data_IF_523299102193
#
_entry.id   IF_523299102193
#
_cell.length_a   1.000
_cell.length_b   1.000
_cell.length_c   1.000
_cell.angle_alpha   90.00
_cell.angle_beta   90.00
_cell.angle_gamma   90.00
#
_symmetry.space_group_name_H-M   'P 1'
#
loop_
_entity.id
_entity.type
_entity.pdbx_description
1 polymer ?
#
# COMPACT_ATOMS: atom_id res chain seq x y z
N UNK A 1 20.54 -49.08 12.55
CA UNK A 1 21.00 -48.58 11.45
C UNK A 1 20.36 -48.00 10.27
N UNK A 2 19.74 -48.96 9.36
CA UNK A 2 19.18 -48.48 8.57
C UNK A 2 17.51 -47.31 8.77
N UNK A 3 16.64 -47.70 9.82
CA UNK A 3 15.82 -46.79 10.17
C UNK A 3 16.06 -45.55 10.68
N UNK A 4 17.38 -45.44 11.29
CA UNK A 4 17.75 -43.66 11.43
C UNK A 4 18.30 -42.91 10.37
N UNK A 5 18.59 -43.80 9.82
CA UNK A 5 18.96 -43.09 8.15
C UNK A 5 17.77 -42.72 7.29
N UNK A 6 16.75 -43.48 7.26
CA UNK A 6 15.30 -43.37 6.63
C UNK A 6 14.71 -41.92 7.51
N UNK A 7 14.98 -41.88 8.83
CA UNK A 7 13.74 -40.96 9.83
C UNK A 7 14.54 -40.11 9.96
N UNK A 8 16.28 -39.67 9.08
CA UNK A 8 16.80 -38.36 8.93
C UNK A 8 16.45 -37.79 7.54
N UNK A 9 16.77 -38.78 6.91
CA UNK A 9 16.40 -38.31 5.21
C UNK A 9 15.10 -37.54 5.05
N UNK A 10 14.18 -38.75 6.07
CA UNK A 10 12.72 -37.88 5.89
C UNK A 10 12.65 -36.45 6.52
N UNK A 11 13.66 -36.17 7.95
CA UNK A 11 13.30 -34.89 8.34
C UNK A 11 14.19 -33.68 7.46
N UNK A 12 14.93 -34.17 6.51
CA UNK A 12 15.61 -33.49 5.65
C UNK A 12 14.68 -32.79 4.57
N UNK A 13 14.24 -33.72 4.16
CA UNK A 13 13.17 -33.32 2.95
C UNK A 13 11.80 -32.01 3.66
N UNK A 14 11.50 -32.25 4.93
CA UNK A 14 10.42 -31.32 5.35
C UNK A 14 11.21 -30.22 5.68
N UNK A 15 12.48 -30.21 6.29
CA UNK A 15 13.24 -28.30 6.00
C UNK A 15 13.18 -28.41 4.86
N UNK A 16 13.50 -28.81 3.61
CA UNK A 16 14.05 -28.49 2.38
C UNK A 16 12.57 -27.56 1.55
N UNK A 17 11.51 -27.88 2.16
CA UNK A 17 10.10 -27.82 1.78
C UNK A 17 9.54 -26.41 2.32
N UNK A 18 10.39 -25.43 2.94
CA UNK A 18 9.75 -24.24 3.47
C UNK A 18 10.00 -23.64 2.12
N UNK A 19 8.85 -23.68 1.04
CA UNK A 19 8.54 -22.15 0.50
C UNK A 19 8.42 -21.14 1.21
N UNK A 20 8.67 -20.08 0.83
CA UNK A 20 8.66 -18.82 1.72
C UNK A 20 7.31 -18.41 1.14
N UNK A 21 6.21 -18.75 1.58
CA UNK A 21 5.22 -17.98 1.28
C UNK A 21 4.58 -16.74 1.73
N UNK A 22 5.22 -16.21 0.63
CA UNK A 22 5.04 -14.70 0.04
C UNK A 22 3.57 -14.35 -0.06
N UNK A 23 3.08 -14.11 0.95
CA UNK A 23 1.32 -13.24 0.77
C UNK A 23 1.41 -12.35 0.64
N UNK A 24 0.90 -11.96 -0.79
CA UNK A 24 1.28 -10.58 -1.36
C UNK A 24 -0.79 -10.78 -1.59
N UNK A 25 -0.67 -9.26 -1.57
CA UNK A 25 -2.13 -8.60 -1.32
C UNK A 25 -2.62 -7.19 -1.78
N UNK A 26 -1.63 -6.29 -1.97
CA UNK A 26 -1.80 -5.05 -2.56
C UNK A 26 -2.04 -5.09 -4.53
N UNK A 27 -3.13 -4.35 -4.60
CA UNK A 27 -3.66 -4.72 -6.14
C UNK A 27 -3.46 -3.42 -7.04
N UNK A 28 -3.76 -2.54 -6.06
CA UNK A 28 -3.68 -0.81 -6.12
C UNK A 28 -3.89 0.08 -4.87
N UNK A 29 -3.68 1.60 -5.35
CA UNK A 29 -3.62 2.39 -4.30
C UNK A 29 -3.75 3.51 -4.65
N UNK A 30 -4.14 4.75 -4.27
CA UNK A 30 -3.64 6.04 -4.18
C UNK A 30 -3.25 6.91 -2.99
N UNK A 31 -2.83 7.99 -3.02
CA UNK A 31 -2.75 8.80 -2.27
C UNK A 31 -3.57 10.42 -2.43
N UNK A 32 -4.39 10.70 -1.14
CA UNK A 32 -5.18 11.73 -1.07
C UNK A 32 -4.61 12.59 0.11
N UNK A 33 -4.02 14.12 -0.66
CA UNK A 33 -4.03 15.09 0.05
C UNK A 33 -5.01 16.20 0.53
N UNK A 34 -5.14 16.63 1.55
CA UNK A 34 -6.29 17.47 1.87
C UNK A 34 -5.64 18.52 2.80
N UNK A 35 -5.64 20.14 2.38
CA UNK A 35 -5.37 20.95 3.62
C UNK A 35 -6.39 21.13 4.66
N UNK A 36 -5.96 20.78 5.84
CA UNK A 36 -6.95 21.07 7.17
C UNK A 36 -6.97 22.49 7.42
N UNK A 37 -5.77 23.04 6.95
CA UNK A 37 -5.64 24.49 8.18
C UNK A 37 -5.22 25.53 7.43
N UNK A 38 -6.09 26.50 7.14
CA UNK A 38 -5.87 28.10 6.81
C UNK A 38 -4.40 28.80 6.88
N UNK A 39 -4.46 28.70 8.35
CA UNK A 39 -3.07 29.19 8.55
C UNK A 39 -2.27 28.77 8.96
N UNK A 40 -1.54 27.55 8.86
CA UNK A 40 -0.65 26.50 8.50
C UNK A 40 -0.79 25.85 6.96
N UNK A 41 0.59 25.15 7.04
CA UNK A 41 0.70 24.54 5.52
C UNK A 41 0.12 22.75 6.05
N UNK A 42 -0.85 22.84 6.76
CA UNK A 42 -0.67 21.11 7.59
C UNK A 42 -1.66 20.60 6.73
N UNK A 43 -1.50 19.35 6.28
CA UNK A 43 -2.59 18.36 5.10
C UNK A 43 -2.43 17.40 6.16
N UNK A 44 -3.72 16.99 6.30
CA UNK A 44 -4.51 15.48 6.08
C UNK A 44 -4.12 14.54 5.06
N UNK A 45 -3.32 13.45 4.77
CA UNK A 45 -2.72 12.45 3.64
C UNK A 45 -3.85 11.33 4.32
N UNK A 46 -4.45 10.78 3.09
CA UNK A 46 -5.36 9.49 3.13
C UNK A 46 -4.35 8.74 2.31
N UNK A 47 -3.36 7.35 2.84
CA UNK A 47 -3.14 6.78 1.97
C UNK A 47 -4.55 5.37 1.91
N UNK A 48 -4.85 4.80 0.24
CA UNK A 48 -5.63 3.95 -0.27
C UNK A 48 -5.08 2.89 -0.38
N UNK A 49 -5.27 1.47 -0.38
CA UNK A 49 -4.87 0.67 -0.65
C UNK A 49 -6.11 -0.86 -1.03
N UNK A 50 -6.05 -1.09 -1.95
CA UNK A 50 -6.58 -2.11 -2.37
C UNK A 50 -6.39 -3.25 -2.39
N UNK A 51 -6.89 -4.19 -1.43
CA UNK A 51 -5.91 -5.70 -1.05
C UNK A 51 -7.24 -6.73 -1.53
N UNK A 52 -6.51 -7.98 -1.59
CA UNK A 52 -7.26 -9.67 -1.32
C UNK A 52 -7.21 -9.70 -0.46
N UNK A 53 -9.24 -10.17 -0.44
CA UNK A 53 -9.36 -10.60 0.79
C UNK A 53 -8.86 -12.10 1.35
N UNK A 54 -7.97 -12.45 0.53
CA UNK A 54 -7.41 -14.17 0.72
C UNK A 54 -6.41 -14.32 1.52
N UNK A 55 -5.42 -12.94 1.48
CA UNK A 55 -4.38 -12.92 1.74
C UNK A 55 -4.64 -12.65 3.63
N UNK A 56 -3.51 -13.29 4.41
CA UNK A 56 -3.43 -12.92 5.85
C UNK A 56 -2.62 -12.04 6.50
N UNK A 57 -2.12 -11.02 4.92
CA UNK A 57 -1.06 -10.18 5.25
C UNK A 57 -1.99 -8.93 5.43
N UNK A 58 -1.37 -8.35 5.77
CA UNK A 58 -2.44 -6.84 6.66
C UNK A 58 -1.88 -6.34 6.06
N UNK A 59 -2.32 -4.73 5.13
CA UNK A 59 -1.97 -3.51 4.53
C UNK A 59 -1.70 -2.82 5.28
N UNK A 60 -0.58 -1.87 5.52
CA UNK A 60 0.01 -0.93 6.08
C UNK A 60 1.43 -0.77 6.52
N UNK A 61 2.13 -1.98 6.35
CA UNK A 61 3.66 -2.14 6.66
C UNK A 61 4.24 -1.53 6.22
N UNK A 62 3.79 -0.50 5.26
CA UNK A 62 4.61 0.53 4.36
C UNK A 62 5.26 1.71 5.07
N UNK A 63 6.06 2.22 4.06
CA UNK A 63 6.71 3.31 5.02
C UNK A 63 6.16 5.47 3.81
N UNK A 64 5.83 5.97 4.61
CA UNK A 64 5.41 7.43 3.94
C UNK A 64 6.21 8.26 4.12
N UNK A 65 6.41 8.70 2.76
CA UNK A 65 7.57 9.50 2.80
C UNK A 65 6.91 11.32 2.71
N UNK A 66 7.10 12.22 3.04
CA UNK A 66 6.45 13.57 3.12
C UNK A 66 6.69 14.19 1.75
N UNK A 67 7.98 13.66 1.28
CA UNK A 67 8.96 14.74 -0.37
C UNK A 67 9.77 16.07 0.80
N UNK A 68 9.49 16.52 2.21
CA UNK A 68 10.47 17.14 2.45
C UNK A 68 11.58 16.63 3.69
N UNK A 69 11.93 15.04 3.12
CA UNK A 69 12.77 14.82 4.37
C UNK A 69 12.49 13.73 5.31
N UNK A 70 10.93 13.95 5.68
CA UNK A 70 9.92 13.02 6.97
C UNK A 70 9.66 12.06 6.26
N UNK A 71 10.04 10.74 7.14
CA UNK A 71 9.13 9.73 5.96
C UNK A 71 8.86 8.79 7.73
N UNK A 72 7.91 8.09 7.43
CA UNK A 72 7.24 7.48 9.03
C UNK A 72 6.60 6.05 8.72
N UNK A 73 6.62 5.53 8.93
CA UNK A 73 6.25 4.02 9.44
C UNK A 73 4.46 4.17 9.30
N UNK A 74 3.47 3.69 8.76
CA UNK A 74 2.17 3.72 8.63
C UNK A 74 1.28 2.50 9.51
N UNK A 75 2.31 1.92 10.22
CA UNK A 75 1.56 1.18 11.44
C UNK A 75 1.59 1.78 12.78
N UNK A 76 2.90 2.92 12.62
CA UNK A 76 3.14 3.43 13.89
C UNK A 76 2.10 4.54 14.54
N UNK A 77 2.42 4.67 15.63
CA UNK A 77 1.36 5.64 16.66
C UNK A 77 0.63 6.72 15.70
N UNK A 78 1.60 7.53 14.89
CA UNK A 78 1.13 8.62 13.79
C UNK A 78 -0.10 8.35 12.93
N UNK A 79 -0.55 7.19 12.88
CA UNK A 79 -1.30 6.90 11.74
C UNK A 79 -3.33 7.30 12.30
N UNK A 80 -3.27 8.09 12.33
CA UNK A 80 -4.76 8.79 13.23
C UNK A 80 -6.00 8.08 13.40
N UNK A 81 -6.14 7.19 11.90
CA UNK A 81 -7.07 5.58 11.79
C UNK A 81 -6.92 5.05 10.70
N UNK A 82 -7.12 3.32 11.04
CA UNK A 82 -6.85 2.69 9.99
C UNK A 82 -8.13 2.24 10.01
N UNK A 83 -8.69 2.19 8.87
CA UNK A 83 -10.27 0.96 8.62
C UNK A 83 -9.85 0.20 7.50
N UNK A 84 -10.72 -0.91 7.59
CA UNK A 84 -10.78 -1.73 6.11
C UNK A 84 -12.23 -2.28 5.98
N UNK A 85 -12.63 -1.61 4.75
CA UNK A 85 -13.70 -2.02 4.27
C UNK A 85 -13.71 -3.22 3.46
N UNK A 86 -15.04 -3.78 3.51
CA UNK A 86 -14.76 -4.88 2.28
C UNK A 86 -15.85 -4.73 1.33
N UNK A 87 -15.38 -5.19 -0.21
CA UNK A 87 -16.09 -4.71 -1.38
C UNK A 87 -16.06 -6.02 -2.23
N UNK A 88 -16.53 -5.69 -2.86
CA UNK A 88 -17.04 -7.10 -4.33
C UNK A 88 -15.93 -7.30 -4.28
N UNK A 89 -15.93 -8.86 -4.99
CA UNK A 89 -15.13 -9.34 -5.63
C UNK A 89 -13.54 -9.95 -5.27
N UNK A 90 -13.76 -10.38 -3.71
CA UNK A 90 -12.42 -10.77 -2.84
C UNK A 90 -11.74 -9.17 -2.81
N UNK A 91 -12.26 -7.97 -2.94
CA UNK A 91 -11.20 -6.66 -2.45
C UNK A 91 -11.83 -6.37 -1.11
N UNK A 92 -10.40 -5.85 -0.56
CA UNK A 92 -10.58 -5.05 0.85
C UNK A 92 -10.30 -3.75 0.11
N UNK A 93 -10.79 -2.34 0.68
CA UNK A 93 -10.31 -1.05 1.05
C UNK A 93 -9.60 -1.05 2.59
N UNK A 94 -8.42 -0.50 2.49
CA UNK A 94 -7.63 -0.01 3.43
C UNK A 94 -7.19 1.41 3.18
N UNK A 95 -7.63 1.91 4.80
CA UNK A 95 -7.38 3.59 4.96
C UNK A 95 -6.50 3.85 5.49
N UNK A 96 -5.45 4.45 5.58
CA UNK A 96 -4.50 5.22 6.28
C UNK A 96 -5.15 6.23 6.19
N UNK A 97 -5.03 7.12 7.58
CA UNK A 97 -4.79 8.50 7.45
C UNK A 97 -3.68 9.36 8.22
N UNK A 98 -3.00 9.95 7.91
CA UNK A 98 -1.61 11.10 9.12
C UNK A 98 -2.14 12.87 8.42
N UNK A 99 -1.63 13.07 9.51
CA UNK A 99 -1.36 14.24 9.12
C UNK A 99 0.43 14.95 9.74
N UNK A 100 0.77 16.16 8.17
CA UNK A 100 1.92 16.82 8.13
C UNK A 100 1.96 17.92 7.92
N UNK A 101 2.43 18.69 8.68
CA UNK A 101 2.85 20.03 8.53
C UNK A 101 4.28 19.96 7.72
N UNK A 102 3.82 20.97 6.09
CA UNK A 102 4.96 21.37 5.90
C UNK A 102 5.78 22.76 6.33
N UNK A 103 6.70 22.88 6.11
CA UNK A 103 7.70 24.25 6.78
C UNK A 103 7.85 25.50 6.08
N UNK A 104 7.59 24.96 4.14
CA UNK A 104 7.67 26.08 3.53
C UNK A 104 6.98 25.52 2.64
N UNK A 105 6.10 26.51 1.33
CA UNK A 105 5.48 26.30 0.31
C UNK A 105 6.23 25.64 -0.61
N UNK A 106 5.89 24.61 -1.29
CA UNK A 106 6.39 24.09 -2.27
C UNK A 106 6.02 23.34 -3.36
N UNK A 107 7.17 22.63 -4.26
CA UNK A 107 6.43 21.42 -4.66
C UNK A 107 6.48 20.18 -3.96
N UNK A 108 5.81 18.95 -3.70
CA UNK A 108 6.19 18.21 -2.50
C UNK A 108 6.15 16.95 -3.49
N UNK A 109 6.86 15.91 -3.52
CA UNK A 109 6.52 14.39 -4.02
C UNK A 109 6.09 14.12 -3.05
N UNK A 110 5.07 13.34 -2.67
CA UNK A 110 4.76 12.43 -1.41
C UNK A 110 5.21 10.93 -2.08
N UNK A 111 4.87 9.54 -1.39
CA UNK A 111 5.15 8.63 -2.07
C UNK A 111 4.63 7.77 -0.98
N UNK A 112 4.16 6.27 -1.07
CA UNK A 112 4.06 4.97 0.07
C UNK A 112 4.73 3.85 -0.63
N UNK A 113 5.32 3.55 0.02
CA UNK A 113 6.34 2.03 -0.41
C UNK A 113 5.77 0.90 0.67
N UNK A 114 5.55 -0.45 -0.20
CA UNK A 114 5.25 -1.41 0.97
C UNK A 114 6.13 -2.77 0.05
N UNK A 115 6.34 -3.90 0.59
CA UNK A 115 6.74 -4.99 -0.80
C UNK A 115 5.56 -6.12 -0.70
N UNK A 116 4.40 -6.20 -0.21
CA UNK A 116 3.53 -6.60 -0.66
C UNK A 116 2.89 -7.09 -1.77
N UNK A 117 3.26 -6.80 -3.09
CA UNK A 117 2.30 -6.27 -4.10
C UNK A 117 2.16 -8.03 -4.72
N UNK A 118 1.07 -7.89 -5.32
CA UNK A 118 0.53 -9.21 -5.36
C UNK A 118 1.23 -10.26 -6.77
N UNK A 119 0.90 -11.57 -6.07
CA UNK A 119 1.52 -12.53 -7.34
C UNK A 119 0.77 -12.55 -7.99
N UNK A 120 1.67 -13.33 -9.52
CA UNK A 120 1.16 -13.17 -11.09
C UNK A 120 0.50 -12.36 -11.71
N UNK A 121 0.58 -11.27 -11.82
CA UNK A 121 0.43 -10.00 -12.52
C UNK A 121 0.94 -10.24 -14.20
N UNK A 122 -0.18 -10.39 -14.65
CA UNK A 122 -0.16 -11.54 -16.32
C UNK A 122 1.36 -9.65 -16.96
N UNK A 123 1.19 -8.82 -16.55
CA UNK A 123 2.24 -7.69 -17.23
C UNK A 123 3.15 -7.12 -16.61
N UNK A 124 3.81 -8.15 -15.56
CA UNK A 124 4.74 -7.65 -14.47
C UNK A 124 5.08 -9.24 -14.20
N UNK A 125 6.78 -8.72 -14.80
CA UNK A 125 7.56 -10.00 -14.41
C UNK A 125 8.13 -10.39 -12.99
N UNK A 126 8.56 -11.36 -12.23
CA UNK A 126 8.38 -11.10 -10.58
C UNK A 126 7.60 -10.43 -9.93
N UNK A 127 5.91 -10.15 -10.38
CA UNK A 127 5.63 -9.50 -8.93
C UNK A 127 5.54 -9.18 -7.72
N UNK A 128 6.05 -10.47 -7.21
CA UNK A 128 5.96 -10.77 -5.79
C UNK A 128 7.11 -9.83 -5.73
N UNK A 129 8.29 -9.96 -6.27
CA UNK A 129 9.67 -9.13 -5.70
C UNK A 129 9.29 -7.91 -5.98
N UNK A 130 8.67 -7.00 -6.87
CA UNK A 130 8.45 -5.53 -7.03
C UNK A 130 7.58 -5.13 -5.98
N UNK A 131 8.23 -4.18 -5.27
CA UNK A 131 7.38 -3.71 -4.29
C UNK A 131 6.23 -2.49 -4.88
N UNK A 132 5.33 -2.83 -3.76
CA UNK A 132 4.43 -1.82 -4.36
C UNK A 132 4.18 -0.39 -3.57
N UNK A 133 4.58 0.57 -4.89
CA UNK A 133 5.04 1.68 -4.61
C UNK A 133 4.15 3.00 -5.66
N UNK A 134 3.58 3.94 -4.62
CA UNK A 134 2.30 4.79 -5.45
C UNK A 134 2.98 6.48 -4.93
N UNK A 135 2.99 7.30 -6.01
CA UNK A 135 2.89 8.61 -5.53
C UNK A 135 2.11 9.86 -6.18
N UNK A 136 2.48 11.14 -5.03
CA UNK A 136 1.51 12.26 -5.79
C UNK A 136 2.38 13.62 -5.70
N UNK A 137 2.33 14.41 -6.64
CA UNK A 137 2.51 15.39 -6.68
C UNK A 137 2.19 16.40 -5.86
N UNK A 138 1.86 17.08 -5.20
CA UNK A 138 1.21 18.24 -4.47
C UNK A 138 1.87 20.08 -4.62
N UNK A 139 1.19 20.38 -4.60
CA UNK A 139 1.80 22.32 -4.90
C UNK A 139 1.35 22.78 -3.48
N UNK A 140 1.70 22.89 -3.03
CA UNK A 140 1.71 24.09 -1.77
C UNK A 140 1.65 25.23 -1.51
N UNK A 141 0.89 25.88 -1.49
CA UNK A 141 0.84 27.34 -1.32
C UNK A 141 -0.10 28.08 -0.46
N UNK A 142 0.41 29.10 0.54
CA UNK A 142 -0.47 29.63 1.03
C UNK A 142 -1.89 30.18 0.46
N UNK A 143 -2.05 30.77 -0.50
CA UNK A 143 -2.43 31.56 -1.54
C UNK A 143 -3.71 30.44 -1.76
N UNK A 144 -3.58 29.73 -1.81
CA UNK A 144 -4.45 28.48 -2.89
C UNK A 144 -5.95 28.11 -1.67
N UNK A 145 -5.40 28.83 -0.27
CA UNK A 145 -6.78 28.01 1.01
C UNK A 145 -6.35 26.73 1.08
N UNK A 146 -8.05 26.25 1.19
CA UNK A 146 -8.52 24.73 1.44
C UNK A 146 -7.94 24.18 0.63
N UNK A 147 -6.89 23.53 -0.16
CA UNK A 147 -6.91 22.89 -1.45
C UNK A 147 -7.00 21.12 -1.35
N UNK A 148 -7.53 20.26 -2.36
CA UNK A 148 -7.21 18.93 -2.03
C UNK A 148 -6.51 18.28 -3.13
N UNK A 149 -5.98 17.30 -3.24
CA UNK A 149 -5.83 16.45 -4.73
C UNK A 149 -7.15 15.75 -5.17
N UNK A 150 -7.62 15.61 -6.45
CA UNK A 150 -8.37 14.92 -6.92
C UNK A 150 -8.72 13.56 -6.22
N UNK A 151 -9.81 13.09 -6.02
CA UNK A 151 -10.75 11.84 -5.54
C UNK A 151 -11.61 11.11 -6.66
N UNK A 152 -11.16 9.90 -6.58
CA UNK A 152 -11.66 9.35 -7.17
C UNK A 152 -13.27 8.73 -6.87
N UNK A 153 -13.96 8.84 -7.43
CA UNK A 153 -15.32 8.34 -7.11
C UNK A 153 -15.54 7.31 -7.47
N UNK A 154 -15.13 6.29 -7.80
CA UNK A 154 -14.96 4.98 -8.61
C UNK A 154 -13.79 4.01 -8.16
N UNK A 155 -13.45 3.19 -7.29
CA UNK A 155 -12.47 2.34 -6.85
C UNK A 155 -11.58 2.04 -8.56
N UNK A 156 -10.39 2.24 -8.45
CA UNK A 156 -9.64 1.76 -9.40
C UNK A 156 -9.54 0.19 -10.08
N UNK A 157 -10.60 -0.21 -9.20
CA UNK A 157 -10.29 -1.81 -9.56
C UNK A 157 -11.46 -2.13 -10.27
N UNK A 158 -10.92 -2.95 -11.97
CA UNK A 158 -12.31 -3.50 -12.33
C UNK A 158 -11.67 -4.89 -12.76
N UNK A 159 -12.55 -5.48 -13.19
CA UNK A 159 -12.32 -6.98 -13.18
C UNK A 159 -12.25 -7.04 -14.84
N UNK A 160 -11.63 -7.24 -15.55
CA UNK A 160 -11.59 -7.79 -16.89
C UNK A 160 -11.95 -8.95 -17.11
N UNK A 161 -12.50 -9.30 -18.41
CA UNK A 161 -13.22 -10.76 -18.81
C UNK A 161 -12.26 -10.81 -20.27
N UNK A 162 -10.90 -11.35 -19.72
CA UNK A 162 -10.57 -12.26 -21.36
C UNK A 162 -11.38 -12.53 -22.70
N UNK A 163 -10.80 -11.61 -23.59
CA UNK A 163 -12.16 -11.09 -24.96
C UNK A 163 -13.41 -10.60 -25.18
N UNK A 164 -13.54 -10.04 -23.87
CA UNK A 164 -14.72 -8.79 -24.10
C UNK A 164 -13.52 -7.59 -24.22
N UNK A 165 -14.51 -6.24 -25.33
CA UNK A 165 -14.09 -4.94 -24.70
C UNK A 165 -14.99 -4.42 -23.87
N UNK A 166 -13.95 -3.56 -23.44
CA UNK A 166 -15.14 -2.55 -22.53
C UNK A 166 -14.56 -1.24 -22.84
#
# INVERSE_FOLDING_TARGET
>A
MRIFFRTALFLSFIIFCSSELHSTHIRAGEIIAKRISSTSLTYEFTIIGYTDTGSEVEFGGGKFDFGDGNIIDVLDESALSAQKILLENQVALNLFKVIHTFQAPGRYVVSYFEQNRNAQIVNMENSVDTPFFIETEILIDPFFGLNNTPVLLIPPIDNGIVGIRY
#
